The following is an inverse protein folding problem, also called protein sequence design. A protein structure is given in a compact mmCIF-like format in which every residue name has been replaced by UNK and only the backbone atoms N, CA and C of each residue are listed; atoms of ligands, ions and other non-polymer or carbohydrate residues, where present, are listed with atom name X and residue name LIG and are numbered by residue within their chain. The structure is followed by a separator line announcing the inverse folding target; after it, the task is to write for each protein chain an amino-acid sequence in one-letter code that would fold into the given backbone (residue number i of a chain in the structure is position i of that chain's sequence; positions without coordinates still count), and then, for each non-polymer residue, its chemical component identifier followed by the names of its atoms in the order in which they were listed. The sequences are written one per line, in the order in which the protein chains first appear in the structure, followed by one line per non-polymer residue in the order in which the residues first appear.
data_IF_596913846141
#
_entry.id   IF_596913846141
#
_cell.length_a   1.000
_cell.length_b   1.000
_cell.length_c   1.000
_cell.angle_alpha   90.00
_cell.angle_beta   90.00
_cell.angle_gamma   90.00
#
_symmetry.space_group_name_H-M   'P 1'
#
loop_
_entity.id
_entity.type
_entity.pdbx_description
1 polymer ?
#
# COMPACT_ATOMS: atom_id res chain seq x y z
N UNK A 1 3.77 -11.63 10.81
CA UNK A 1 3.48 -12.50 9.93
C UNK A 1 3.63 -13.60 9.93
N UNK A 2 3.23 -14.55 9.58
CA UNK A 2 3.02 -16.18 9.73
C UNK A 2 3.99 -17.14 8.85
N UNK A 3 3.89 -18.12 9.18
CA UNK A 3 5.03 -18.53 8.62
C UNK A 3 4.44 -19.30 7.84
N UNK A 4 3.17 -19.70 7.31
CA UNK A 4 2.87 -19.88 6.12
C UNK A 4 2.11 -19.05 5.50
N UNK A 5 2.26 -17.93 5.97
CA UNK A 5 1.45 -16.38 5.00
C UNK A 5 1.66 -16.25 4.14
N UNK A 6 1.49 -15.60 2.91
CA UNK A 6 1.88 -15.47 1.58
C UNK A 6 1.45 -14.13 1.13
N UNK A 7 2.01 -13.47 -0.04
CA UNK A 7 1.85 -12.42 -0.98
C UNK A 7 1.38 -12.61 -1.64
N UNK A 8 -0.07 -11.51 -1.71
CA UNK A 8 -0.85 -11.53 -2.88
C UNK A 8 -1.16 -10.48 -3.60
N UNK A 9 -0.32 -9.12 -3.60
CA UNK A 9 0.14 -8.05 -4.19
C UNK A 9 0.98 -7.49 -2.93
N UNK A 10 1.50 -6.98 -4.34
CA UNK A 10 2.37 -5.52 -3.66
C UNK A 10 2.80 -4.57 -4.90
N UNK A 11 2.70 -3.42 -4.58
CA UNK A 11 2.51 -2.30 -4.83
C UNK A 11 3.90 -1.27 -4.55
N UNK A 12 4.27 -0.58 -5.52
CA UNK A 12 5.49 0.23 -4.59
C UNK A 12 5.16 1.58 -5.48
N UNK A 13 5.94 2.33 -5.18
CA UNK A 13 5.75 3.99 -5.07
C UNK A 13 4.18 4.50 -4.59
N UNK A 14 3.34 3.82 -3.39
CA UNK A 14 2.68 3.84 -2.71
C UNK A 14 2.80 5.27 -1.91
N UNK A 15 2.24 6.40 -2.04
CA UNK A 15 2.00 7.35 -1.08
C UNK A 15 1.15 7.40 -0.12
N UNK A 16 1.65 7.31 0.99
CA UNK A 16 0.45 7.49 2.05
C UNK A 16 0.80 8.21 2.92
N UNK A 17 -0.60 9.19 3.04
CA UNK A 17 -1.06 10.28 3.83
C UNK A 17 -1.98 10.16 4.86
N UNK A 18 -1.57 10.63 6.08
CA UNK A 18 -2.47 10.43 7.29
C UNK A 18 -4.06 11.29 6.74
N UNK A 19 -5.43 11.29 6.76
CA UNK A 19 -6.51 11.36 6.59
C UNK A 19 -7.07 12.33 7.88
N UNK A 20 -5.96 13.59 7.47
CA UNK A 20 -6.16 14.60 8.52
C UNK A 20 -6.39 15.82 7.71
N UNK A 21 -7.51 17.32 8.38
CA UNK A 21 -7.31 18.06 7.49
C UNK A 21 -6.10 18.88 7.66
N UNK A 22 -4.67 19.23 8.47
CA UNK A 22 -3.37 19.82 8.13
C UNK A 22 -2.62 18.70 8.57
N UNK A 23 -2.54 17.68 7.64
CA UNK A 23 -1.37 16.51 7.38
C UNK A 23 -0.55 17.10 6.86
N UNK A 24 0.73 17.54 7.75
CA UNK A 24 1.82 17.31 6.67
C UNK A 24 3.00 16.01 7.16
N UNK A 25 3.34 15.32 5.58
CA UNK A 25 3.40 14.03 6.33
C UNK A 25 3.51 12.65 5.33
N UNK A 26 3.10 12.57 4.15
CA UNK A 26 3.02 11.52 3.68
C UNK A 26 4.50 10.52 3.92
N UNK A 27 4.31 9.68 3.39
CA UNK A 27 5.26 8.55 3.20
C UNK A 27 5.09 7.66 1.82
N UNK A 28 6.41 7.46 1.24
CA UNK A 28 6.69 6.68 -0.26
C UNK A 28 6.98 5.66 0.54
N UNK A 29 6.26 4.55 0.06
CA UNK A 29 6.54 2.84 0.51
C UNK A 29 6.13 2.35 -0.31
N UNK A 30 6.21 0.49 -0.10
CA UNK A 30 5.33 -0.66 -0.98
C UNK A 30 4.11 -0.54 -0.20
N UNK A 31 2.92 -0.75 -0.50
CA UNK A 31 1.85 -1.29 0.26
C UNK A 31 1.57 -2.99 0.00
N UNK A 32 2.08 -3.80 0.95
CA UNK A 32 1.66 -5.57 0.46
C UNK A 32 0.64 -5.74 1.19
N UNK A 33 0.12 -6.86 0.43
CA UNK A 33 -1.29 -7.90 0.62
C UNK A 33 -0.94 -8.92 0.71
N UNK A 34 -0.80 -9.47 1.61
CA UNK A 34 -1.17 -11.15 1.78
C UNK A 34 -2.63 -11.64 2.20
N UNK A 35 -2.34 -12.86 2.09
CA UNK A 35 -3.96 -13.97 2.76
C UNK A 35 -4.26 -13.57 4.08
N UNK A 36 -3.34 -12.42 5.03
CA UNK A 36 -3.74 -12.57 6.33
C UNK A 36 -3.92 -11.12 6.65
N UNK A 37 -3.15 -9.95 5.84
CA UNK A 37 -2.37 -9.21 6.50
C UNK A 37 -2.06 -7.57 5.42
N UNK A 38 -2.48 -6.48 5.99
CA UNK A 38 -2.28 -5.34 4.61
C UNK A 38 -0.93 -4.59 5.77
N UNK A 39 0.03 -4.87 4.98
CA UNK A 39 1.38 -3.96 4.97
C UNK A 39 1.97 -2.85 4.61
N UNK A 40 2.54 -1.51 5.30
CA UNK A 40 3.08 -0.93 4.59
C UNK A 40 4.68 -0.67 5.02
N UNK A 41 5.32 -1.05 4.18
CA UNK A 41 6.99 -0.60 4.52
C UNK A 41 7.01 0.47 3.62
N UNK A 42 7.74 0.88 4.60
CA UNK A 42 8.77 2.69 4.22
C UNK A 42 9.68 2.00 3.05
N UNK A 43 9.65 2.92 2.36
CA UNK A 43 11.05 3.05 1.45
C UNK A 43 12.64 3.51 2.13
N UNK A 44 12.94 2.20 1.98
CA UNK A 44 14.38 2.79 2.14
C UNK A 44 15.27 3.12 1.42
N UNK A 45 16.54 3.42 1.44
CA UNK A 45 18.06 3.26 0.72
C UNK A 45 18.91 2.16 0.37
N UNK A 46 18.16 1.23 0.48
CA UNK A 46 18.30 -0.22 0.56
C UNK A 46 17.53 -0.61 -0.75
N UNK A 47 18.63 -1.34 -1.63
CA UNK A 47 18.03 -1.47 -3.13
C UNK A 47 17.51 -0.45 -4.00
N UNK A 48 18.34 0.66 -4.23
CA UNK A 48 17.28 1.44 -5.33
C UNK A 48 17.15 1.42 -6.16
N UNK A 49 18.25 0.03 -6.86
CA UNK A 49 18.30 -0.10 -8.26
C UNK A 49 16.75 -0.90 -8.68
N UNK A 50 16.33 -1.63 -7.64
CA UNK A 50 15.66 -2.60 -7.74
C UNK A 50 13.89 -2.22 -8.04
N UNK A 51 13.85 -1.09 -6.38
CA UNK A 51 12.42 -0.10 -6.62
C UNK A 51 12.59 0.62 -8.16
N UNK A 52 13.66 1.26 -8.45
CA UNK A 52 13.39 1.87 -9.80
C UNK A 52 12.54 0.91 -10.77
N UNK A 53 13.51 0.32 -11.10
CA UNK A 53 13.29 -0.86 -11.87
C UNK A 53 11.59 -1.60 -11.86
N UNK A 54 11.57 -1.65 -10.42
CA UNK A 54 10.41 -1.96 -10.68
C UNK A 54 9.09 -1.38 -10.86
N UNK A 55 9.33 -0.06 -10.30
CA UNK A 55 8.28 1.11 -10.39
C UNK A 55 7.70 1.40 -11.69
N UNK A 56 8.67 1.15 -12.99
CA UNK A 56 8.81 1.47 -14.24
C UNK A 56 7.63 0.27 -14.99
N UNK A 57 8.13 -1.02 -14.01
CA UNK A 57 7.48 -1.96 -14.62
C UNK A 57 5.88 -1.94 -13.96
N UNK A 58 5.91 -1.58 -13.20
CA UNK A 58 4.34 -1.04 -12.49
C UNK A 58 3.86 -0.16 -13.36
N UNK A 59 4.42 1.14 -13.64
CA UNK A 59 3.62 2.21 -14.53
C UNK A 59 2.89 1.09 -15.93
N UNK A 60 3.64 0.47 -16.15
CA UNK A 60 3.19 0.30 -17.66
C UNK A 60 2.42 -0.54 -17.63
N UNK A 61 2.17 -1.84 -16.18
CA UNK A 61 1.15 -2.50 -15.74
C UNK A 61 -0.07 -2.02 -15.72
N UNK A 62 0.12 -0.61 -14.97
CA UNK A 62 -1.25 -0.68 -14.26
C UNK A 62 -1.73 0.54 -15.65
N UNK A 63 -1.14 0.84 -16.52
CA UNK A 63 -1.66 1.96 -17.72
C UNK A 63 -2.32 0.72 -18.83
N UNK A 64 -1.54 -0.44 -18.91
CA UNK A 64 -2.65 -1.39 -19.55
C UNK A 64 -3.54 -2.22 -18.61
N UNK A 65 -3.33 -2.69 -18.04
CA UNK A 65 -4.53 -3.29 -16.91
C UNK A 65 -5.45 -2.68 -15.62
N UNK A 66 -5.15 -1.76 -15.54
CA UNK A 66 -5.58 -1.12 -14.14
C UNK A 66 -5.67 -1.93 -12.90
N UNK A 67 -5.39 -3.12 -12.77
CA UNK A 67 -5.18 -4.24 -11.99
C UNK A 67 -4.43 -3.51 -10.61
N UNK A 68 -4.87 -3.32 -9.56
CA UNK A 68 -3.78 -3.45 -8.34
C UNK A 68 -3.37 -4.79 -7.54
N UNK A 69 -4.31 -5.92 -8.16
CA UNK A 69 -3.57 -7.12 -7.88
C UNK A 69 -2.38 -7.59 -8.18
N UNK A 70 -1.14 -7.35 -7.95
CA UNK A 70 -0.10 -7.28 -9.17
C UNK A 70 0.99 -8.21 -7.71
N UNK A 71 1.79 -8.79 -8.93
CA UNK A 71 2.93 -9.50 -7.45
C UNK A 71 3.86 -9.04 -8.61
N UNK A 72 5.60 -8.35 -7.90
CA UNK A 72 6.45 -8.15 -8.70
C UNK A 72 7.70 -9.17 -8.86
N UNK A 73 8.70 -9.76 -9.30
CA UNK A 73 9.59 -10.58 -9.19
C UNK A 73 10.61 -9.49 -8.17
N UNK A 74 11.39 -10.24 -7.11
CA UNK A 74 12.36 -9.86 -6.77
C UNK A 74 12.44 -9.68 -5.10
N UNK A 75 11.06 -9.72 -4.97
CA UNK A 75 10.30 -9.95 -3.43
C UNK A 75 9.52 -10.77 -3.05
N UNK A 76 10.44 -11.65 -1.98
CA UNK A 76 9.79 -12.02 -1.54
C UNK A 76 9.28 -12.12 -0.01
N UNK A 77 8.48 -13.42 0.99
CA UNK A 77 8.28 -13.44 1.99
C UNK A 77 9.25 -13.43 2.98
N UNK A 78 10.04 -14.23 2.65
CA UNK A 78 11.72 -13.92 3.77
C UNK A 78 11.66 -12.51 3.50
N UNK A 79 11.94 -11.78 2.59
CA UNK A 79 12.37 -10.13 2.68
C UNK A 79 11.69 -9.34 3.19
N UNK A 80 10.09 -9.73 3.04
CA UNK A 80 9.00 -8.95 3.85
C UNK A 80 9.24 -9.45 5.33
N UNK A 81 8.86 -10.71 5.89
CA UNK A 81 9.32 -10.60 7.20
C UNK A 81 10.63 -9.72 8.06
N UNK A 82 11.66 -9.76 7.33
CA UNK A 82 13.04 -8.71 7.81
C UNK A 82 12.80 -7.84 7.55
N UNK A 83 11.80 -6.89 6.92
CA UNK A 83 11.13 -5.61 6.70
C UNK A 83 10.20 -5.31 7.84
N UNK A 84 9.00 -6.34 8.40
CA UNK A 84 8.74 -6.36 8.99
C UNK A 84 9.24 -6.27 10.64
N UNK A 85 10.60 -6.54 10.54
CA UNK A 85 11.55 -6.27 11.83
C UNK A 85 11.82 -4.54 12.36
N UNK A 86 11.34 -3.94 11.33
CA UNK A 86 11.74 -2.65 11.27
C UNK A 86 10.45 -2.00 11.56
N UNK A 87 10.83 -1.22 12.77
CA UNK A 87 9.57 -0.38 13.79
C UNK A 87 8.84 0.59 12.97
N UNK A 88 9.25 1.48 12.23
CA UNK A 88 8.26 2.05 11.33
C UNK A 88 7.73 1.15 10.31
N UNK A 89 8.10 0.29 10.15
CA UNK A 89 6.77 -0.58 9.39
C UNK A 89 5.91 -1.35 9.67
N UNK A 90 4.22 -1.60 8.96
CA UNK A 90 2.98 -1.53 10.15
C UNK A 90 2.47 -2.43 9.26
N UNK A 91 1.68 -3.68 10.48
CA UNK A 91 1.37 -4.90 10.02
C UNK A 91 0.44 -4.56 10.41
N UNK A 92 -0.85 -4.80 9.67
CA UNK A 92 -2.43 -4.56 10.26
C UNK A 92 -2.95 -5.92 9.50
N UNK A 93 -4.05 -6.57 11.01
CA UNK A 93 -4.84 -7.92 10.86
C UNK A 93 -5.79 -7.31 9.62
N UNK A 94 -6.90 -8.22 9.18
CA UNK A 94 -7.38 -7.43 8.02
C UNK A 94 -8.52 -7.71 9.29
N UNK A 95 -9.03 -7.78 10.45
CA UNK A 95 -9.63 -8.26 11.61
C UNK A 95 -9.78 -7.15 12.09
N UNK A 96 -8.75 -5.90 11.89
CA UNK A 96 -8.19 -4.38 12.59
C UNK A 96 -8.93 -3.45 11.91
N UNK A 97 -9.04 -3.81 10.60
CA UNK A 97 -9.11 -3.18 9.71
C UNK A 97 -10.69 -2.81 9.81
N UNK A 98 -11.29 -1.24 10.51
CA UNK A 98 -12.97 -1.16 10.84
C UNK A 98 -13.23 -0.08 9.23
N UNK A 99 -12.44 0.04 8.33
CA UNK A 99 -13.09 0.47 7.11
C UNK A 99 -12.03 0.39 6.28
N UNK A 100 -12.71 -0.04 4.69
CA UNK A 100 -12.06 0.14 3.23
C UNK A 100 -12.53 0.16 2.35
N UNK A 101 -12.16 1.45 1.80
CA UNK A 101 -12.52 2.20 0.42
C UNK A 101 -11.80 2.68 -0.53
N UNK A 102 -12.66 3.37 -1.68
CA UNK A 102 -11.89 3.28 -2.80
C UNK A 102 -12.33 4.30 -3.11
N UNK A 103 -12.04 5.59 -4.14
CA UNK A 103 -12.80 6.80 -5.19
C UNK A 103 -11.44 7.37 -6.20
N UNK A 104 -12.19 7.31 -7.13
CA UNK A 104 -11.40 8.02 -8.20
C UNK A 104 -11.66 9.18 -8.08
N UNK A 105 -10.01 10.56 -7.95
CA UNK A 105 -10.83 11.54 -8.46
C UNK A 105 -9.60 11.88 -9.59
N UNK A 106 -9.88 13.13 -9.94
CA UNK A 106 -9.41 13.77 -11.70
C UNK A 106 -8.00 13.71 -11.44
N UNK A 107 -7.22 13.57 -10.03
CA UNK A 107 -5.47 13.29 -10.53
C UNK A 107 -5.22 12.02 -9.62
N UNK A 108 -5.98 10.96 -9.49
CA UNK A 108 -5.86 9.53 -9.32
C UNK A 108 -6.39 9.14 -8.49
N UNK A 109 -6.05 7.57 -8.27
CA UNK A 109 -7.48 6.94 -7.56
C UNK A 109 -7.23 6.64 -5.97
N UNK A 110 -7.65 6.88 -4.86
CA UNK A 110 -7.25 6.54 -3.83
C UNK A 110 -8.03 5.65 -3.12
N UNK A 111 -7.01 4.85 -2.15
CA UNK A 111 -7.51 3.51 -1.03
C UNK A 111 -7.38 4.73 -0.09
N UNK A 112 -8.93 4.64 0.62
CA UNK A 112 -8.89 5.06 2.15
C UNK A 112 -9.21 3.65 2.88
N UNK A 113 -8.35 3.77 4.04
CA UNK A 113 -8.39 2.80 5.36
C UNK A 113 -8.39 3.37 6.72
N UNK A 114 -9.06 2.84 7.81
CA UNK A 114 -9.05 3.41 8.90
C UNK A 114 -9.09 1.62 9.82
N UNK A 115 -8.20 1.72 10.78
CA UNK A 115 -8.11 0.29 11.06
C UNK A 115 -7.40 0.64 13.05
N UNK A 116 -7.60 0.09 13.69
CA UNK A 116 -7.72 0.08 15.19
C UNK A 116 -6.11 -0.53 15.25
N UNK A 117 -5.28 0.48 16.45
CA UNK A 117 -4.06 0.08 16.41
C UNK A 117 -3.42 0.37 18.13
N UNK A 118 -3.61 -0.34 18.67
CA UNK A 118 -2.95 -0.37 20.26
C UNK A 118 -4.15 0.42 21.08
N UNK A 119 -5.58 -0.06 20.50
CA UNK A 119 -6.89 1.08 21.21
C UNK A 119 -7.01 2.26 20.64
N UNK A 120 -6.33 2.64 19.52
CA UNK A 120 -6.38 4.23 18.49
C UNK A 120 -6.84 3.89 17.35
N UNK A 121 -7.42 4.49 16.94
CA UNK A 121 -8.12 4.47 15.52
C UNK A 121 -7.54 5.55 14.37
N UNK A 122 -6.68 4.52 13.67
CA UNK A 122 -5.88 5.39 12.72
C UNK A 122 -6.52 5.47 10.88
N UNK A 123 -6.31 6.40 10.53
CA UNK A 123 -6.80 6.74 9.37
C UNK A 123 -5.90 7.15 8.05
N UNK A 124 -5.78 6.67 7.10
CA UNK A 124 -4.73 6.73 6.13
C UNK A 124 -5.71 6.88 4.66
N UNK A 125 -5.13 7.39 3.68
CA UNK A 125 -4.95 7.06 2.60
C UNK A 125 -3.87 6.90 1.80
N UNK A 126 -4.03 5.96 0.61
CA UNK A 126 -3.17 5.73 -0.20
C UNK A 126 -3.47 6.06 -1.52
N UNK A 127 -2.07 6.21 -2.42
CA UNK A 127 -2.19 6.79 -3.79
C UNK A 127 -1.02 6.39 -4.84
N UNK A 128 -1.01 5.60 -5.44
CA UNK A 128 0.27 5.29 -6.13
C UNK A 128 0.71 6.06 -7.62
N UNK A 129 2.34 6.54 -7.06
CA UNK A 129 2.76 7.35 -7.69
C UNK A 129 3.23 7.40 -9.20
N UNK A 130 3.04 8.39 -10.37
CA UNK A 130 3.83 7.75 -11.88
C UNK A 130 5.35 7.56 -11.80
N UNK A 131 5.76 8.03 -10.75
CA UNK A 131 7.63 8.17 -11.13
C UNK A 131 7.40 7.89 -9.44
N UNK A 132 9.23 7.96 -9.15
CA UNK A 132 9.49 8.33 -7.97
C UNK A 132 9.48 9.59 -7.15
N UNK A 133 8.71 9.88 -6.49
CA UNK A 133 8.17 10.98 -5.59
C UNK A 133 9.83 11.18 -4.93
N UNK A 134 10.24 12.52 -5.69
CA UNK A 134 11.50 13.23 -4.51
C UNK A 134 10.85 14.19 -3.93
N UNK A 135 10.54 13.76 -2.27
CA UNK A 135 10.64 14.75 -1.24
C UNK A 135 11.21 16.25 -1.60
N UNK A 136 10.73 17.51 -0.77
CA UNK A 136 9.13 17.82 -0.88
C UNK A 136 8.51 17.81 -2.17
N UNK A 137 7.46 16.99 -2.79
CA UNK A 137 6.79 17.40 -3.89
C UNK A 137 6.33 18.40 -3.68
N UNK A 138 6.78 19.71 -4.21
CA UNK A 138 6.18 20.91 -4.19
C UNK A 138 5.08 21.17 -5.34
N UNK A 139 4.58 20.35 -6.24
CA UNK A 139 3.22 20.06 -7.18
C UNK A 139 2.59 18.88 -6.77
N UNK A 140 1.31 19.09 -7.22
CA UNK A 140 0.80 18.10 -7.12
C UNK A 140 0.95 17.34 -8.12
N UNK A 141 1.66 15.81 -7.21
CA UNK A 141 1.93 14.73 -7.95
C UNK A 141 1.05 14.01 -8.69
N UNK A 142 0.61 13.95 -10.03
CA UNK A 142 -0.20 13.04 -10.65
C UNK A 142 -0.15 11.72 -10.22
N UNK A 143 -1.22 11.57 -9.57
CA UNK A 143 -1.10 9.78 -9.10
C UNK A 143 -2.05 8.78 -10.21
N UNK A 144 -1.87 7.26 -10.42
CA UNK A 144 -2.19 6.77 -11.38
C UNK A 144 -3.66 6.21 -10.98
N UNK A 145 -4.11 6.27 -11.84
CA UNK A 145 -6.00 5.96 -12.05
C UNK A 145 -5.65 4.70 -11.99
N UNK A 146 -6.05 3.47 -11.03
CA UNK A 146 -5.75 1.96 -10.72
C UNK A 146 -7.58 1.64 -10.49
N UNK A 147 -8.05 0.45 -10.54
CA UNK A 147 -9.06 -0.26 -9.92
C UNK A 147 -8.60 -1.18 -8.59
N UNK A 148 -8.77 -0.10 -7.70
CA UNK A 148 -8.79 -0.58 -6.13
C UNK A 148 -9.79 -1.76 -5.82
N UNK A 149 -10.99 -2.16 -6.50
CA UNK A 149 -12.26 -2.72 -6.15
C UNK A 149 -11.95 -4.13 -5.88
N UNK A 150 -11.08 -5.16 -6.81
CA UNK A 150 -10.38 -6.47 -6.55
C UNK A 150 -9.61 -6.58 -5.24
N UNK A 151 -8.98 -5.33 -4.56
CA UNK A 151 -8.13 -4.74 -3.50
C UNK A 151 -9.02 -4.97 -2.09
N UNK A 152 -9.52 -3.80 -2.37
CA UNK A 152 -10.77 -4.12 -1.40
C UNK A 152 -11.32 -5.41 -1.14
N UNK A 153 -12.10 -5.98 -2.23
CA UNK A 153 -12.91 -7.43 -1.56
C UNK A 153 -12.24 -8.25 -1.37
N UNK A 154 -10.79 -8.42 -1.52
CA UNK A 154 -10.14 -9.59 -1.20
C UNK A 154 -10.20 -9.26 0.21
N UNK A 155 -9.87 -8.23 0.56
CA UNK A 155 -9.30 -8.10 2.01
C UNK A 155 -10.97 -8.10 2.91
N UNK A 156 -12.28 -7.74 2.45
CA UNK A 156 -13.65 -8.07 3.53
C UNK A 156 -14.00 -9.38 3.05
N UNK A 157 -14.00 -9.95 2.25
CA UNK A 157 -13.98 -11.29 2.24
C UNK A 157 -13.33 -12.03 2.99
N UNK A 158 -12.24 -11.90 3.40
CA UNK A 158 -11.45 -12.40 4.48
C UNK A 158 -11.46 -11.96 6.13
N UNK A 159 -12.73 -10.86 6.09
CA UNK A 159 -12.23 -10.51 7.57
C UNK A 159 -13.68 -11.06 8.14
N UNK A 160 -13.24 -11.81 9.76
CA UNK A 160 -14.14 -12.68 10.22
C UNK A 160 -14.93 -11.38 11.14
N UNK A 161 -16.15 -11.18 10.54
CA UNK A 161 -17.12 -10.56 11.23
C UNK A 161 -17.56 -11.57 12.34
N UNK A 162 -17.70 -11.42 13.17
CA UNK A 162 -18.80 -11.90 14.42
C UNK A 162 -20.10 -11.51 14.57
N UNK A 163 -21.09 -11.30 14.04
CA UNK A 163 -22.13 -10.84 14.01
C UNK A 163 -22.43 -10.88 15.49
#
# INVERSE_FOLDING_TARGET
MDSDETIQAHLVSVWREPKKTFSIGGREGMLVLTDRHLMFIHKTDANPNWWKAITSRQVINLIKSKKTMIIHDGYTEKELMDDLDIEKNVEISFDDISKITHEEKNWGSILYLEYEKNGKQEKFQYSIAQDWVKYPAKEPTKYMKVDWAPFVQYIKDRQNFTE
#
